data_IF_228490890754
#
_entry.id   IF_228490890754
#
_cell.length_a   1.000
_cell.length_b   1.000
_cell.length_c   1.000
_cell.angle_alpha   90.00
_cell.angle_beta   90.00
_cell.angle_gamma   90.00
#
_symmetry.space_group_name_H-M   'P 1'
#
loop_
_entity.id
_entity.type
_entity.pdbx_description
1 polymer ?
#
# COMPACT_ATOMS: atom_id res chain seq x y z
N UNK A 1 -18.54 9.74 -2.19
CA UNK A 1 -18.26 10.25 -0.91
C UNK A 1 -17.80 8.93 0.13
N UNK A 2 -18.30 7.83 0.62
CA UNK A 2 -17.98 6.95 0.92
C UNK A 2 -16.43 5.67 0.42
N UNK A 3 -16.45 5.24 -0.86
CA UNK A 3 -15.71 4.91 -0.85
C UNK A 3 -13.63 5.56 -1.12
N UNK A 4 -13.75 6.86 -0.74
CA UNK A 4 -12.45 7.70 -1.18
C UNK A 4 -11.72 7.48 0.30
N UNK A 5 -12.80 7.07 1.97
CA UNK A 5 -11.68 7.48 2.85
C UNK A 5 -11.45 5.68 2.94
N UNK A 6 -12.30 4.43 2.43
CA UNK A 6 -11.59 3.43 2.48
C UNK A 6 -10.27 2.76 1.65
N UNK A 7 -10.24 3.65 0.59
CA UNK A 7 -9.01 3.85 -0.63
C UNK A 7 -7.47 4.13 0.01
N UNK A 8 -8.30 5.57 0.67
CA UNK A 8 -7.32 6.03 1.41
C UNK A 8 -6.69 5.31 2.35
N UNK A 9 -7.50 4.61 3.62
CA UNK A 9 -7.29 3.92 4.32
C UNK A 9 -6.10 2.78 3.93
N UNK A 10 -6.35 2.26 3.21
CA UNK A 10 -5.15 0.83 2.10
C UNK A 10 -3.82 1.18 1.89
N UNK A 11 -4.00 2.31 1.47
CA UNK A 11 -2.96 3.51 0.78
C UNK A 11 -2.15 3.47 1.81
N UNK A 12 -2.51 4.07 3.13
CA UNK A 12 -2.20 4.12 4.32
C UNK A 12 -1.14 2.68 4.92
N UNK A 13 -2.33 1.41 5.11
CA UNK A 13 -1.49 0.50 5.45
C UNK A 13 -0.20 0.02 4.38
N UNK A 14 -0.55 0.30 3.31
CA UNK A 14 0.87 -0.19 2.32
C UNK A 14 1.98 0.79 2.84
N UNK A 15 1.85 1.99 2.59
CA UNK A 15 2.63 2.95 3.24
C UNK A 15 3.56 2.19 4.58
N UNK A 16 2.70 1.85 5.71
CA UNK A 16 3.04 1.01 6.52
C UNK A 16 3.88 -0.23 6.74
N UNK A 17 3.01 -0.82 5.87
CA UNK A 17 4.20 -1.98 5.38
C UNK A 17 5.51 -1.86 4.14
N UNK A 18 5.43 -1.22 3.34
CA UNK A 18 6.45 -0.51 3.59
C UNK A 18 7.63 -0.09 4.28
N UNK A 19 7.43 0.84 5.28
CA UNK A 19 8.17 1.11 6.35
C UNK A 19 8.33 -0.28 6.96
N UNK A 20 7.58 -1.03 7.54
CA UNK A 20 8.05 -2.49 8.39
C UNK A 20 8.75 -3.31 7.62
N UNK A 21 8.52 -3.26 6.05
CA UNK A 21 9.28 -4.08 5.75
C UNK A 21 11.14 -3.72 5.46
N UNK A 22 11.00 -2.56 5.04
CA UNK A 22 12.34 -1.61 5.64
C UNK A 22 13.18 -2.18 6.55
N UNK A 23 12.60 -1.75 7.88
CA UNK A 23 13.00 -2.28 8.99
C UNK A 23 14.06 -0.86 9.59
N UNK A 24 15.68 -1.42 9.49
CA UNK A 24 16.39 -0.66 10.21
C UNK A 24 16.83 -0.58 8.59
N UNK A 25 16.94 -0.94 7.32
CA UNK A 25 17.55 -0.78 5.99
C UNK A 25 17.29 0.65 5.68
N UNK A 26 18.89 1.52 5.61
CA UNK A 26 17.98 2.72 4.83
C UNK A 26 17.89 3.34 3.87
N UNK A 27 17.00 3.74 3.38
CA UNK A 27 16.54 4.19 2.36
C UNK A 27 17.38 4.21 0.62
N UNK A 28 18.81 4.93 0.89
CA UNK A 28 20.03 5.15 0.45
C UNK A 28 20.59 3.58 -0.09
N UNK A 29 20.36 2.24 1.05
CA UNK A 29 20.30 1.45 0.26
C UNK A 29 19.80 0.46 -0.65
N UNK A 30 18.61 0.73 -0.10
CA UNK A 30 17.35 0.31 -1.07
C UNK A 30 17.68 0.72 -2.49
N UNK A 31 17.40 2.34 -2.28
CA UNK A 31 17.69 2.85 -3.36
C UNK A 31 19.04 2.51 -4.32
N UNK A 32 19.74 2.09 -3.82
CA UNK A 32 21.13 1.46 -4.59
C UNK A 32 20.82 0.10 -5.30
N UNK A 33 20.05 -0.60 -4.83
CA UNK A 33 19.64 -1.65 -5.42
C UNK A 33 18.55 -2.16 -6.31
N UNK A 34 17.98 -0.45 -6.46
CA UNK A 34 16.40 -0.37 -7.70
C UNK A 34 16.58 0.92 -8.29
N UNK A 35 15.55 1.33 -9.35
CA UNK A 35 15.36 2.43 -10.00
C UNK A 35 14.84 3.56 -9.20
N UNK A 36 14.42 3.82 -8.02
CA UNK A 36 14.18 4.55 -6.91
C UNK A 36 15.04 5.40 -6.37
N UNK A 37 14.71 6.83 -6.19
CA UNK A 37 15.93 7.44 -5.35
C UNK A 37 15.32 7.41 -3.64
N UNK A 38 15.90 7.66 -3.00
CA UNK A 38 15.52 7.49 -1.29
C UNK A 38 14.84 8.63 -0.99
N UNK A 39 14.57 9.92 -1.41
CA UNK A 39 13.34 10.80 -1.50
C UNK A 39 12.16 10.00 -1.94
N UNK A 40 11.94 9.59 -2.85
CA UNK A 40 11.04 8.70 -3.36
C UNK A 40 10.15 7.63 -2.42
N UNK A 41 11.31 6.56 -2.02
CA UNK A 41 10.96 5.53 -1.05
C UNK A 41 10.49 6.15 0.61
N UNK A 42 11.59 7.44 1.10
CA UNK A 42 10.70 7.79 2.05
C UNK A 42 9.41 9.11 2.05
N UNK A 43 9.00 9.17 0.92
CA UNK A 43 7.40 9.86 0.95
C UNK A 43 6.70 8.45 0.71
N UNK A 44 6.84 7.57 0.11
CA UNK A 44 6.04 6.20 0.24
C UNK A 44 5.67 5.84 1.33
N UNK A 45 7.31 5.71 2.27
CA UNK A 45 7.04 4.86 3.68
C UNK A 45 6.33 5.79 5.15
N UNK A 46 6.18 7.30 4.33
CA UNK A 46 5.48 8.17 5.05
C UNK A 46 4.43 8.84 4.39
N UNK A 47 3.73 7.93 3.71
CA UNK A 47 2.69 8.04 3.07
C UNK A 47 2.35 9.26 2.17
N UNK A 48 2.81 10.51 2.15
CA UNK A 48 3.14 11.17 1.35
C UNK A 48 2.95 11.16 -0.61
N UNK A 49 2.86 10.52 -0.77
CA UNK A 49 2.94 10.04 -2.32
C UNK A 49 2.22 8.44 -2.14
N UNK A 50 1.34 8.34 -3.24
CA UNK A 50 0.70 6.57 -3.25
C UNK A 50 2.48 5.87 -3.95
N UNK A 51 2.02 4.62 -3.62
CA UNK A 51 3.03 3.03 -3.58
C UNK A 51 2.62 2.87 -5.39
N UNK A 52 3.04 3.44 -6.03
CA UNK A 52 2.51 2.78 -7.46
C UNK A 52 3.38 1.77 -7.73
N UNK A 53 2.46 0.79 -8.49
CA UNK A 53 3.19 -0.59 -8.99
C UNK A 53 4.66 -0.92 -9.38
N UNK A 54 4.77 0.09 -10.03
CA UNK A 54 6.44 0.30 -10.70
C UNK A 54 7.13 0.64 -9.50
N UNK A 55 6.79 1.28 -8.56
CA UNK A 55 8.09 1.66 -7.22
C UNK A 55 7.79 0.95 -6.41
N UNK A 56 6.59 -0.24 -6.31
CA UNK A 56 6.29 -1.64 -5.30
C UNK A 56 7.28 -2.67 -5.90
N UNK A 57 7.34 -2.92 -7.57
CA UNK A 57 7.75 -3.85 -7.90
C UNK A 57 9.42 -3.44 -7.71
N UNK A 58 9.85 -2.35 -7.89
CA UNK A 58 11.66 -1.62 -7.49
C UNK A 58 11.80 -1.67 -5.90
N UNK A 59 10.81 -1.52 -5.04
CA UNK A 59 10.92 -1.71 -3.30
C UNK A 59 11.11 -3.35 -3.19
N UNK A 60 10.58 -3.61 -4.07
CA UNK A 60 10.68 -5.58 -3.64
C UNK A 60 11.81 -5.63 -4.19
N UNK A 61 12.37 -5.57 -5.24
CA UNK A 61 13.82 -5.63 -5.78
C UNK A 61 14.50 -5.08 -4.71
N UNK A 62 14.71 -4.15 -4.50
CA UNK A 62 15.49 -3.00 -3.57
C UNK A 62 15.64 -4.11 -2.05
N UNK A 63 14.24 -4.51 -1.58
CA UNK A 63 14.34 -5.10 -0.26
C UNK A 63 14.66 -6.96 -0.28
N UNK A 64 14.44 -7.07 -1.55
CA UNK A 64 14.92 -8.74 -1.84
C UNK A 64 13.96 -9.22 -1.06
N UNK A 65 12.42 -8.73 -1.17
CA UNK A 65 10.95 -9.09 -0.75
C UNK A 65 10.07 -10.02 -1.92
N UNK A 66 9.68 -10.96 -2.27
CA UNK A 66 8.44 -10.87 -2.82
C UNK A 66 7.34 -9.79 -2.74
N UNK A 67 6.63 -9.16 -4.13
CA UNK A 67 6.29 -8.24 -4.37
C UNK A 67 4.93 -8.13 -3.69
N UNK A 68 4.59 -9.86 -2.98
CA UNK A 68 3.10 -9.78 -2.43
C UNK A 68 3.30 -9.53 -1.25
N UNK A 69 4.56 -9.83 -0.67
CA UNK A 69 4.60 -9.39 0.73
C UNK A 69 4.18 -7.57 1.41
N UNK A 70 3.99 -6.98 0.17
CA UNK A 70 3.04 -5.16 0.54
C UNK A 70 2.12 -5.57 0.70
N UNK A 71 1.25 -6.27 0.14
CA UNK A 71 -0.11 -6.66 0.12
C UNK A 71 -0.47 -7.37 1.57
N UNK A 72 0.20 -7.81 2.10
CA UNK A 72 -0.11 -8.70 2.83
C UNK A 72 -0.50 -7.25 4.58
N UNK A 73 -1.49 -6.35 4.81
CA UNK A 73 -1.78 -5.81 5.17
C UNK A 73 -3.13 -6.38 6.29
N UNK A 74 -3.10 -5.30 7.47
CA UNK A 74 -4.48 -5.66 8.43
C UNK A 74 -5.41 -4.70 7.78
N UNK A 75 -6.06 -5.47 7.14
CA UNK A 75 -7.51 -5.08 6.80
C UNK A 75 -8.76 -5.80 6.50
N UNK A 76 -9.80 -5.31 6.95
CA UNK A 76 -10.72 -6.69 6.70
C UNK A 76 -11.70 -5.75 5.05
N UNK A 77 -10.98 -7.03 4.34
CA UNK A 77 -11.65 -7.32 3.08
C UNK A 77 -12.81 -7.97 3.00
N UNK A 78 -13.31 -8.23 3.68
CA UNK A 78 -14.36 -9.37 3.77
C UNK A 78 -15.44 -8.35 4.41
N UNK A 79 -15.29 -7.50 6.12
CA UNK A 79 -16.22 -7.25 5.67
C UNK A 79 -16.28 -6.06 5.08
N UNK A 80 -15.60 -4.87 4.88
CA UNK A 80 -15.47 -4.24 3.53
C UNK A 80 -16.74 -4.55 2.51
N UNK A 81 -16.36 -5.26 1.76
CA UNK A 81 -17.01 -5.99 0.69
C UNK A 81 -18.83 -6.06 1.00
N UNK A 82 -18.72 -6.86 2.19
CA UNK A 82 -20.28 -7.20 2.80
C UNK A 82 -20.66 -6.02 2.65
N UNK A 83 -20.49 -4.76 3.42
CA UNK A 83 -20.75 -3.49 3.27
C UNK A 83 -21.02 -3.37 1.92
N UNK A 84 -20.36 -2.96 1.22
CA UNK A 84 -20.35 -2.53 0.02
C UNK A 84 -21.92 -3.10 -0.84
N UNK A 85 -21.64 -4.83 -0.60
CA UNK A 85 -22.70 -5.22 -1.29
C UNK A 85 -24.16 -4.97 -0.53
N UNK A 86 -23.89 -5.10 0.54
CA UNK A 86 -25.03 -4.38 1.66
C UNK A 86 -26.02 -3.05 1.03
N UNK A 87 -25.12 -2.13 1.03
CA UNK A 87 -25.44 -1.04 -0.20
C UNK A 87 -26.21 -1.12 -1.62
N UNK A 88 -25.89 -2.28 -2.42
CA UNK A 88 -26.16 -2.41 -3.56
C UNK A 88 -27.50 -2.96 -3.54
N UNK A 89 -27.80 -3.96 -2.73
CA UNK A 89 -28.78 -4.61 -2.74
C UNK A 89 -30.41 -3.49 -1.62
N UNK A 90 -30.04 -2.31 -1.29
CA UNK A 90 -30.78 -1.65 -0.82
C UNK A 90 -31.52 -0.31 -2.24
N UNK A 91 -30.42 0.01 -2.54
CA UNK A 91 -30.50 0.85 -4.09
C UNK A 91 -31.21 -0.31 -5.57
N UNK A 92 -31.15 -1.66 -5.44
CA UNK A 92 -31.50 -2.39 -6.05
C UNK A 92 -33.21 -2.37 -5.74
N UNK A 93 -33.93 -2.28 -4.47
CA UNK A 93 -35.39 -2.53 -4.24
C UNK A 93 -35.91 -1.14 -3.70
N UNK A 94 -34.99 0.57 -3.94
CA UNK A 94 -36.12 1.58 -4.49
C UNK A 94 -36.21 1.78 -5.92
#
# INVERSE_FOLDING_TARGET
MKNENKTKEIKELIAQKVKSLKGDVAYSKIASQCEIHSGKISNIANNRIDCQLSSLIELAKGLRVHPSEFFNIDFDFDKYYKELDSINNLEKNK
#
